data_IF_659344559516
#
_entry.id   IF_659344559516
#
_cell.length_a   1.000
_cell.length_b   1.000
_cell.length_c   1.000
_cell.angle_alpha   90.00
_cell.angle_beta   90.00
_cell.angle_gamma   90.00
#
_symmetry.space_group_name_H-M   'P 1'
#
loop_
_entity.id
_entity.type
_entity.pdbx_description
1 polymer ?
#
# COMPACT_ATOMS: atom_id res chain seq x y z
N UNK A 1 22.17 5.65 13.26
CA UNK A 1 21.44 5.52 12.34
C UNK A 1 22.42 6.42 11.21
N UNK A 2 22.05 5.38 9.71
CA UNK A 2 22.62 6.16 8.84
C UNK A 2 22.19 7.31 8.33
N UNK A 3 22.60 8.35 8.43
CA UNK A 3 22.12 9.65 7.46
C UNK A 3 21.85 9.62 5.70
N UNK A 4 20.91 9.56 5.44
CA UNK A 4 20.57 10.05 4.27
C UNK A 4 20.49 11.50 3.68
N UNK A 5 20.77 11.17 1.89
CA UNK A 5 20.76 13.10 1.53
C UNK A 5 19.32 13.19 1.27
N UNK A 6 19.03 14.83 1.13
CA UNK A 6 17.93 14.94 0.51
C UNK A 6 17.50 14.66 -0.97
N UNK A 7 18.58 14.40 -1.67
CA UNK A 7 18.65 13.85 -2.87
C UNK A 7 18.03 12.29 -2.89
N UNK A 8 18.78 11.66 -2.09
CA UNK A 8 17.88 10.28 -1.43
C UNK A 8 16.41 10.34 -1.43
N UNK A 9 15.90 10.57 -0.68
CA UNK A 9 14.44 11.33 0.12
C UNK A 9 13.85 11.78 -1.50
N UNK A 10 14.26 12.93 -2.28
CA UNK A 10 13.72 13.34 -3.48
C UNK A 10 13.21 12.01 -4.58
N UNK A 11 13.89 11.24 -4.31
CA UNK A 11 14.09 9.85 -5.54
C UNK A 11 12.61 9.19 -5.32
N UNK A 12 12.10 9.02 -4.13
CA UNK A 12 10.72 8.12 -3.28
C UNK A 12 9.61 8.98 -4.25
N UNK A 13 9.19 8.47 -4.80
CA UNK A 13 7.88 9.12 -5.32
C UNK A 13 6.78 8.37 -3.83
N UNK A 14 6.06 9.14 -3.54
CA UNK A 14 5.59 8.99 -2.23
C UNK A 14 3.75 9.97 -2.62
N UNK A 15 2.58 9.29 -2.78
CA UNK A 15 1.45 9.63 -3.45
C UNK A 15 0.41 9.40 -2.01
N UNK A 16 -0.86 10.37 -2.23
CA UNK A 16 -1.83 10.02 -1.58
C UNK A 16 -2.49 9.44 -2.48
N UNK A 17 -3.38 8.01 -2.39
CA UNK A 17 -4.33 7.55 -2.32
C UNK A 17 -5.43 7.15 -1.58
N UNK A 18 -6.68 7.31 -2.34
CA UNK A 18 -8.12 6.60 -1.59
C UNK A 18 -7.87 4.98 -1.26
N UNK A 19 -8.02 3.89 -0.75
CA UNK A 19 -8.90 2.91 -0.58
C UNK A 19 -10.00 2.49 -1.18
N UNK A 20 -9.91 1.82 -2.50
CA UNK A 20 -11.76 1.39 -2.92
C UNK A 20 -11.94 0.01 -2.58
N UNK A 21 -10.91 -0.70 -2.51
CA UNK A 21 -11.40 -2.08 -2.08
C UNK A 21 -10.49 -2.66 -1.46
N UNK A 22 -10.69 -3.43 0.07
CA UNK A 22 -10.42 -4.37 1.06
C UNK A 22 -10.93 -6.33 1.12
N UNK A 23 -10.12 -6.45 0.90
CA UNK A 23 -9.88 -8.11 0.59
C UNK A 23 -8.96 -8.74 2.27
N UNK A 24 -9.40 -10.05 2.86
CA UNK A 24 -9.11 -10.85 3.72
C UNK A 24 -7.69 -11.33 3.48
N UNK A 25 -6.34 -11.54 3.73
CA UNK A 25 -5.41 -12.11 2.77
C UNK A 25 -4.59 -13.40 3.48
N UNK A 26 -5.67 -14.25 3.74
CA UNK A 26 -5.71 -15.76 4.58
C UNK A 26 -4.30 -16.09 4.26
N UNK A 27 -3.63 -16.19 3.07
CA UNK A 27 -2.43 -17.02 2.79
C UNK A 27 -1.58 -16.32 3.13
N UNK A 28 -1.46 -14.81 3.54
CA UNK A 28 -0.22 -14.29 4.64
C UNK A 28 0.06 -14.67 5.91
N UNK A 29 1.65 -15.16 5.76
CA UNK A 29 2.12 -15.49 7.46
C UNK A 29 1.37 -14.96 8.41
N UNK A 30 1.28 -13.35 8.07
CA UNK A 30 1.13 -12.74 9.20
C UNK A 30 -0.26 -11.98 9.37
N UNK A 31 -1.69 -12.20 9.83
CA UNK A 31 -2.86 -11.40 9.69
C UNK A 31 -2.81 -10.11 8.69
N UNK A 32 -3.40 -9.92 7.37
CA UNK A 32 -3.02 -8.42 6.29
C UNK A 32 -4.12 -8.90 5.65
N UNK A 33 -4.33 -7.53 5.08
CA UNK A 33 -5.15 -7.20 4.18
C UNK A 33 -4.54 -6.85 2.37
N UNK A 34 -5.23 -6.72 1.44
CA UNK A 34 -5.38 -7.03 0.30
C UNK A 34 -5.81 -5.54 0.32
N UNK A 35 -5.17 -4.93 -0.47
CA UNK A 35 -5.64 -3.18 -0.73
C UNK A 35 -6.05 -2.83 -2.01
N UNK A 36 -6.77 -2.44 -2.64
CA UNK A 36 -6.85 -1.27 -4.29
C UNK A 36 -6.96 0.14 -3.60
N UNK A 37 -5.94 0.97 -3.83
CA UNK A 37 -5.40 2.14 -3.80
C UNK A 37 -5.85 3.31 -5.02
N UNK A 38 -6.69 3.74 -5.55
CA UNK A 38 -6.63 4.80 -6.52
C UNK A 38 -5.98 5.32 -6.00
N UNK A 39 -4.76 6.13 -6.90
CA UNK A 39 -3.73 7.02 -6.61
C UNK A 39 -3.91 8.29 -8.10
N UNK A 40 -5.15 8.33 -8.35
CA UNK A 40 -6.06 9.01 -9.41
C UNK A 40 -5.58 9.00 -10.67
N UNK A 41 -5.88 9.73 -11.47
CA UNK A 41 -5.71 9.54 -12.99
C UNK A 41 -4.41 8.78 -13.96
N UNK A 42 -3.47 9.16 -13.85
CA UNK A 42 -1.71 9.29 -13.79
C UNK A 42 -1.54 7.56 -13.50
N UNK A 43 -1.53 7.71 -12.32
CA UNK A 43 -1.14 6.02 -11.64
C UNK A 43 -2.11 4.95 -11.45
N UNK A 44 -3.38 5.44 -11.74
CA UNK A 44 -4.82 4.47 -11.48
C UNK A 44 -4.87 3.38 -10.06
N UNK A 45 -5.27 2.42 -10.24
CA UNK A 45 -5.72 1.38 -9.28
C UNK A 45 -4.17 0.95 -9.02
N UNK A 46 -3.54 0.51 -7.92
CA UNK A 46 -2.32 -0.13 -7.65
C UNK A 46 -2.78 -1.04 -6.39
N UNK A 47 -2.49 -2.30 -6.36
CA UNK A 47 -2.13 -3.33 -5.39
C UNK A 47 -1.57 -3.03 -4.38
N UNK A 48 -1.72 -3.05 -2.98
CA UNK A 48 -1.08 -3.62 -2.06
C UNK A 48 -1.49 -4.57 -0.97
N UNK A 49 -0.49 -4.78 0.02
CA UNK A 49 -0.53 -6.02 1.16
C UNK A 49 -0.09 -5.88 2.55
N UNK A 50 -1.15 -5.11 3.71
CA UNK A 50 -0.68 -4.50 4.87
C UNK A 50 -1.07 -5.45 5.52
N UNK A 51 -0.04 -5.42 6.63
CA UNK A 51 -0.45 -6.19 8.03
C UNK A 51 -1.15 -5.09 8.71
N UNK A 52 -2.52 -4.83 8.92
CA UNK A 52 -3.00 -3.38 9.56
C UNK A 52 -4.25 -4.30 10.31
N UNK A 53 -4.43 -5.41 10.33
CA UNK A 53 -5.79 -6.12 10.95
C UNK A 53 -5.69 -5.73 12.78
N UNK A 54 -4.83 -5.27 13.18
CA UNK A 54 -4.61 -5.33 15.04
C UNK A 54 -6.20 -4.01 15.25
N UNK A 55 -6.22 -2.93 14.20
CA UNK A 55 -6.53 -1.55 14.37
C UNK A 55 -7.57 -1.05 13.62
N UNK A 56 -7.43 -2.06 12.70
CA UNK A 56 -8.46 -1.61 11.48
C UNK A 56 -8.76 -2.56 11.23
N UNK A 57 -10.61 -2.09 10.71
CA UNK A 57 -11.57 -3.23 9.85
C UNK A 57 -11.35 -3.06 8.94
N UNK A 58 -12.01 -3.36 7.73
CA UNK A 58 -12.40 -3.29 6.59
C UNK A 58 -13.11 -2.58 6.37
N UNK A 59 -14.23 -2.30 7.17
CA UNK A 59 -15.38 -1.34 6.71
C UNK A 59 -14.65 0.16 7.61
N UNK A 60 -13.62 0.32 8.26
CA UNK A 60 -12.83 1.35 8.46
C UNK A 60 -12.02 1.89 7.65
N UNK A 61 -11.30 0.92 6.84
CA UNK A 61 -10.43 1.07 5.45
C UNK A 61 -10.87 1.66 4.42
N UNK A 62 -12.26 1.53 3.72
CA UNK A 62 -13.11 1.95 2.80
C UNK A 62 -13.00 3.61 2.62
N UNK A 63 -12.43 3.69 1.91
CA UNK A 63 -12.54 5.37 1.33
C UNK A 63 -11.47 6.30 2.41
N UNK A 64 -10.84 5.46 3.47
CA UNK A 64 -9.57 6.39 3.70
C UNK A 64 -8.76 6.17 2.72
N UNK A 65 -7.84 7.67 2.91
CA UNK A 65 -6.50 8.00 1.84
C UNK A 65 -5.06 7.86 3.05
N UNK A 66 -4.45 7.16 1.89
CA UNK A 66 -3.55 6.20 2.42
C UNK A 66 -1.86 7.17 1.93
N UNK A 67 -0.87 7.03 2.33
CA UNK A 67 0.62 7.02 1.84
C UNK A 67 1.15 5.94 1.22
N UNK A 68 1.28 6.33 -0.04
CA UNK A 68 2.14 4.61 -0.97
C UNK A 68 3.08 5.38 -1.55
N UNK A 69 4.52 4.48 -1.58
CA UNK A 69 5.58 4.64 -2.41
C UNK A 69 5.54 4.27 -3.47
N UNK A 70 5.71 5.00 -4.83
CA UNK A 70 4.38 4.50 -6.17
C UNK A 70 5.59 3.90 -7.09
N UNK A 71 7.24 3.70 -6.98
CA UNK A 71 8.01 3.79 -7.63
C UNK A 71 9.36 2.47 -7.66
N UNK A 72 8.66 1.88 -6.67
CA UNK A 72 8.95 0.28 -6.77
C UNK A 72 8.83 -0.06 -7.60
N UNK A 73 9.63 -1.20 -7.95
CA UNK A 73 9.57 -2.56 -8.76
C UNK A 73 8.78 -3.51 -7.93
N UNK A 74 7.49 -4.00 -8.97
CA UNK A 74 6.82 -4.88 -8.03
C UNK A 74 7.52 -6.33 -7.41
N UNK A 75 6.83 -6.22 -5.86
CA UNK A 75 6.93 -7.38 -5.24
C UNK A 75 6.28 -8.18 -4.82
N UNK A 76 6.67 -9.61 -5.26
CA UNK A 76 5.62 -11.09 -4.85
C UNK A 76 5.94 -10.82 -3.58
N UNK A 77 4.44 -10.96 -2.68
CA UNK A 77 4.07 -11.50 -2.19
C UNK A 77 3.16 -12.32 -1.49
N UNK A 78 3.50 -13.82 -1.75
CA UNK A 78 2.27 -15.23 -1.67
C UNK A 78 1.84 -15.47 -2.93
N UNK A 79 0.63 -15.25 -2.87
CA UNK A 79 -0.36 -14.82 -4.58
C UNK A 79 -0.08 -13.66 -4.78
N UNK A 80 0.06 -12.35 -4.23
CA UNK A 80 -0.22 -10.70 -4.82
C UNK A 80 1.22 -10.40 -5.27
N UNK A 81 0.96 -9.73 -6.17
CA UNK A 81 2.22 -9.16 -6.81
C UNK A 81 1.55 -7.53 -6.35
N UNK A 82 2.07 -6.81 -5.46
CA UNK A 82 2.21 -5.47 -4.69
C UNK A 82 3.11 -4.51 -5.41
#
# INVERSE_FOLDING_TARGET
MEHIEWNDFQKIDIRVGTIIEVEDFPEAHRPAYKLKVDLGPELGVKKSSAQITVLYSKEDLLGKQVLAVVNFPPKQIGPIMS
#
